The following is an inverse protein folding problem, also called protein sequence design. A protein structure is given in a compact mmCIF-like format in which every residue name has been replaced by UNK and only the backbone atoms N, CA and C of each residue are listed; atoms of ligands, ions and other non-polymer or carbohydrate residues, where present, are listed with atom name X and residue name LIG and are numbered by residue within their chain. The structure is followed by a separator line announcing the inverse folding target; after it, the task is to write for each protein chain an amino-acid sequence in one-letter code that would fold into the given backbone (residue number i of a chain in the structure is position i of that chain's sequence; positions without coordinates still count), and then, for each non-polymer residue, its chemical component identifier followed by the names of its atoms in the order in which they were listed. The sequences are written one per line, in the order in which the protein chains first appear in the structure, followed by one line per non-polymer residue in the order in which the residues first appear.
data_IF_641156319988
#
_entry.id   IF_641156319988
#
_cell.length_a   1.000
_cell.length_b   1.000
_cell.length_c   1.000
_cell.angle_alpha   90.00
_cell.angle_beta   90.00
_cell.angle_gamma   90.00
#
_symmetry.space_group_name_H-M   'P 1'
#
loop_
_entity.id
_entity.type
_entity.pdbx_description
1 polymer ?
#
# COMPACT_ATOMS: atom_id res chain seq x y z
N UNK A 1 -2.49 15.72 -4.14
CA UNK A 1 -3.05 15.63 -2.91
C UNK A 1 -2.76 16.15 -1.79
N UNK A 2 -1.72 15.86 -0.96
CA UNK A 2 -1.12 16.67 0.20
C UNK A 2 -0.96 18.46 0.09
N UNK A 3 -0.59 18.71 -1.27
CA UNK A 3 -0.49 20.06 -1.70
C UNK A 3 -1.96 21.17 -1.96
N UNK A 4 -2.81 19.84 -1.99
CA UNK A 4 -4.17 20.63 -2.65
C UNK A 4 -5.13 20.68 -0.97
N UNK A 5 -4.79 19.45 -0.16
CA UNK A 5 -5.56 19.54 0.98
C UNK A 5 -5.21 19.83 2.20
N UNK A 6 -5.10 21.15 2.53
CA UNK A 6 -4.88 22.38 3.11
C UNK A 6 -5.70 22.63 4.90
N UNK A 7 -6.60 21.47 4.26
CA UNK A 7 -7.61 21.11 5.45
C UNK A 7 -7.07 20.21 6.67
N UNK A 8 -6.49 18.81 5.79
CA UNK A 8 -5.56 17.97 6.50
C UNK A 8 -4.89 18.65 7.72
N UNK A 9 -5.06 17.75 9.33
CA UNK A 9 -4.16 18.33 10.36
C UNK A 9 -2.85 17.90 10.02
N UNK A 10 -2.12 18.46 10.76
CA UNK A 10 -0.69 18.36 10.90
C UNK A 10 -0.47 16.93 10.92
N UNK A 11 -0.62 15.90 11.66
CA UNK A 11 -0.35 14.56 12.04
C UNK A 11 -0.58 13.77 10.94
N UNK A 12 -2.00 13.89 10.46
CA UNK A 12 -2.03 12.98 9.34
C UNK A 12 -1.67 13.67 8.19
N UNK A 13 -1.27 14.78 7.79
CA UNK A 13 -0.31 15.37 6.81
C UNK A 13 0.85 14.50 6.68
N UNK A 14 1.72 14.38 7.60
CA UNK A 14 3.04 14.12 8.45
C UNK A 14 2.70 12.49 8.05
N UNK A 15 1.71 11.83 8.76
CA UNK A 15 1.76 10.40 8.22
C UNK A 15 1.57 10.15 6.58
N UNK A 16 0.73 11.10 5.88
CA UNK A 16 1.18 10.65 4.26
C UNK A 16 2.50 11.00 3.73
N UNK A 17 3.06 12.29 4.18
CA UNK A 17 4.24 12.62 3.48
C UNK A 17 5.47 11.49 3.93
N UNK A 18 5.25 10.33 4.87
CA UNK A 18 5.96 9.50 5.07
C UNK A 18 5.57 8.39 4.61
N UNK A 19 4.12 8.04 4.17
CA UNK A 19 4.04 7.34 3.32
C UNK A 19 4.54 7.39 1.74
N UNK A 20 4.17 8.57 1.06
CA UNK A 20 5.05 8.61 -0.21
C UNK A 20 6.25 8.51 -0.12
N UNK A 21 6.93 9.09 0.95
CA UNK A 21 8.72 8.45 0.79
C UNK A 21 8.54 7.08 1.19
N UNK A 22 7.80 6.08 1.78
CA UNK A 22 8.24 4.74 1.74
C UNK A 22 8.05 4.40 0.21
N UNK A 23 6.78 4.51 -0.30
CA UNK A 23 6.00 3.98 -1.70
C UNK A 23 6.97 4.26 -2.66
N UNK A 24 7.85 5.78 -2.43
CA UNK A 24 9.32 6.01 -3.78
C UNK A 24 10.29 4.99 -3.45
N UNK A 25 10.41 4.95 -2.41
CA UNK A 25 12.03 3.37 -2.16
C UNK A 25 11.27 2.23 -2.64
N UNK A 26 10.01 1.92 -2.44
CA UNK A 26 9.65 1.03 -2.88
C UNK A 26 9.82 0.78 -4.86
N UNK A 27 9.38 2.16 -4.89
CA UNK A 27 9.04 1.94 -6.50
C UNK A 27 10.65 1.99 -7.14
N UNK A 28 11.70 2.22 -6.61
CA UNK A 28 13.30 2.95 -6.59
C UNK A 28 13.35 1.27 -6.40
N UNK A 29 12.88 0.48 -5.59
CA UNK A 29 13.69 -0.95 -5.38
C UNK A 29 13.25 -2.10 -6.53
N UNK A 30 11.46 -2.14 -7.01
CA UNK A 30 11.36 -2.02 -8.52
C UNK A 30 11.76 -1.51 -9.56
N UNK A 31 11.61 -0.54 -9.95
CA UNK A 31 12.73 0.23 -11.36
C UNK A 31 14.09 -0.46 -11.74
N UNK A 32 14.84 -1.10 -10.08
CA UNK A 32 16.44 -1.34 -10.19
C UNK A 32 16.16 -3.21 -11.17
N UNK A 33 17.38 -2.85 -12.05
CA UNK A 33 17.60 -3.89 -12.76
C UNK A 33 17.30 -5.65 -12.30
N UNK A 34 17.07 -6.13 -13.42
CA UNK A 34 16.63 -7.77 -12.44
C UNK A 34 18.06 -8.59 -12.52
N UNK A 35 18.66 -8.67 -11.39
CA UNK A 35 19.68 -9.35 -11.05
C UNK A 35 19.30 -11.09 -11.13
N UNK A 36 19.71 -11.68 -11.82
CA UNK A 36 19.63 -13.44 -11.92
C UNK A 36 20.48 -14.44 -10.33
N UNK A 37 20.89 -13.65 -9.89
CA UNK A 37 21.86 -13.87 -8.31
C UNK A 37 20.71 -14.04 -7.48
N UNK A 38 20.43 -15.21 -6.86
CA UNK A 38 19.32 -15.72 -6.06
C UNK A 38 19.58 -14.15 -4.73
N UNK A 39 20.22 -14.73 -4.56
CA UNK A 39 20.90 -13.82 -3.11
C UNK A 39 20.37 -12.36 -3.54
N UNK A 40 21.08 -11.29 -4.26
CA UNK A 40 20.35 -10.41 -4.24
C UNK A 40 18.83 -10.44 -4.70
N UNK A 41 18.03 -10.80 -5.32
CA UNK A 41 17.13 -10.96 -5.24
C UNK A 41 16.23 -11.36 -4.04
N UNK A 42 16.81 -12.54 -2.94
CA UNK A 42 15.96 -12.42 -1.97
C UNK A 42 16.28 -10.67 -0.90
N UNK A 43 17.65 -10.57 -1.03
CA UNK A 43 17.83 -9.11 -0.44
C UNK A 43 16.73 -8.54 -0.83
N UNK A 44 16.56 -7.92 -2.25
CA UNK A 44 15.50 -7.35 -3.03
C UNK A 44 14.29 -7.30 -2.48
N UNK A 45 13.77 -8.86 -2.15
CA UNK A 45 12.70 -9.05 -1.53
C UNK A 45 12.10 -8.81 -0.41
N UNK A 46 13.26 -8.99 0.61
CA UNK A 46 12.85 -8.73 2.15
C UNK A 46 13.29 -7.20 2.68
N UNK A 47 13.77 -6.62 1.46
CA UNK A 47 13.64 -4.84 1.40
C UNK A 47 12.36 -4.09 1.22
N UNK A 48 11.99 -4.74 -0.28
CA UNK A 48 10.25 -4.29 -0.16
C UNK A 48 9.50 -4.93 0.26
N UNK A 49 9.51 -5.91 1.32
CA UNK A 49 8.56 -6.56 1.90
C UNK A 49 8.95 -5.74 3.37
N UNK A 50 10.25 -5.37 4.02
CA UNK A 50 10.23 -4.56 5.14
C UNK A 50 9.60 -2.91 4.39
N UNK A 51 9.64 -2.29 3.77
CA UNK A 51 8.95 -1.53 3.38
C UNK A 51 7.87 -0.66 3.41
N UNK A 52 7.16 -2.64 3.10
CA UNK A 52 5.56 -2.51 2.57
C UNK A 52 4.91 -2.66 4.20
N UNK A 53 5.63 -3.37 4.94
CA UNK A 53 5.67 -3.16 6.41
C UNK A 53 5.47 -2.26 7.22
N UNK A 54 6.81 -0.87 7.05
CA UNK A 54 6.87 0.55 7.40
C UNK A 54 5.37 1.08 6.61
N UNK A 55 5.18 1.02 5.45
CA UNK A 55 4.26 1.74 4.43
C UNK A 55 2.93 1.19 5.36
N UNK A 56 2.51 -0.04 5.72
CA UNK A 56 0.95 -0.27 6.58
C UNK A 56 1.13 0.33 7.84
N UNK A 57 2.61 0.63 8.53
CA UNK A 57 2.45 0.86 9.82
C UNK A 57 2.23 2.52 10.09
N UNK A 58 2.08 3.33 8.70
CA UNK A 58 1.64 4.76 8.65
C UNK A 58 0.24 4.65 8.53
N UNK A 59 -0.38 3.64 8.08
CA UNK A 59 -1.82 3.79 8.25
C UNK A 59 -2.27 3.30 6.77
N UNK A 60 -3.76 3.83 6.02
CA UNK A 60 -4.02 3.81 5.22
C UNK A 60 -3.79 4.85 4.25
N UNK A 61 -4.09 4.80 2.99
CA UNK A 61 -4.03 6.23 2.02
C UNK A 61 -4.96 6.78 2.02
N UNK A 62 -5.19 8.34 1.69
CA UNK A 62 -6.50 8.70 1.19
C UNK A 62 -7.64 7.94 0.51
N UNK A 63 -8.95 8.13 0.83
CA UNK A 63 -9.36 7.17 -0.11
C UNK A 63 -9.52 6.82 -1.33
N UNK A 64 -9.74 8.80 -1.61
CA UNK A 64 -9.76 9.39 -3.24
C UNK A 64 -8.45 8.79 -3.95
N UNK A 65 -7.18 8.61 -3.29
CA UNK A 65 -6.02 7.57 -4.10
C UNK A 65 -6.36 6.28 -4.07
N UNK A 66 -6.84 5.58 -3.50
CA UNK A 66 -7.08 3.92 -3.30
C UNK A 66 -8.07 3.20 -4.11
N UNK A 67 -9.26 4.34 -4.59
CA UNK A 67 -9.76 4.16 -5.46
C UNK A 67 -11.27 2.86 -4.71
N UNK A 68 -12.13 2.39 -5.45
CA UNK A 68 -13.15 1.64 -5.07
C UNK A 68 -12.72 0.66 -4.78
N UNK A 69 -12.94 -0.78 -3.89
CA UNK A 69 -12.57 -1.87 -3.37
C UNK A 69 -13.17 -2.61 -4.12
N UNK A 70 -12.97 -3.94 -4.64
CA UNK A 70 -13.21 -5.00 -5.48
C UNK A 70 -14.40 -5.06 -5.42
N UNK A 71 -15.91 -5.62 -5.75
CA UNK A 71 -17.07 -5.97 -5.00
C UNK A 71 -17.08 -7.31 -4.24
N UNK A 72 -17.48 -6.68 -2.80
CA UNK A 72 -17.72 -7.86 -2.22
C UNK A 72 -16.57 -7.75 -1.05
N UNK A 73 -15.30 -6.45 -1.55
CA UNK A 73 -14.05 -6.14 -0.24
C UNK A 73 -14.69 -4.61 0.19
N UNK A 74 -14.28 -4.55 0.99
CA UNK A 74 -14.16 -2.95 1.75
C UNK A 74 -13.03 -2.98 2.05
N UNK A 75 -12.59 -1.74 2.38
CA UNK A 75 -11.41 -1.28 2.75
C UNK A 75 -11.73 -0.54 4.60
N UNK A 76 -11.22 -1.46 5.14
CA UNK A 76 -11.56 -0.97 6.95
C UNK A 76 -10.40 0.02 7.04
N UNK A 77 -11.40 1.47 7.31
CA UNK A 77 -10.83 2.68 7.60
C UNK A 77 -9.83 2.98 9.01
N UNK A 78 -9.76 2.23 8.95
CA UNK A 78 -9.01 2.49 10.42
C UNK A 78 -7.81 1.17 10.79
N UNK A 79 -7.42 0.29 9.53
CA UNK A 79 -6.47 -0.69 9.65
C UNK A 79 -5.91 -0.34 8.26
N UNK A 80 -6.66 -0.02 7.51
CA UNK A 80 -6.41 0.00 5.69
C UNK A 80 -6.40 -1.53 4.86
N UNK A 81 -6.83 -2.66 5.77
CA UNK A 81 -6.90 -4.00 5.51
C UNK A 81 -8.29 -4.24 4.84
N UNK A 82 -8.09 -4.81 3.76
CA UNK A 82 -8.97 -5.46 2.91
C UNK A 82 -10.08 -6.40 3.61
N UNK A 83 -11.47 -6.37 4.12
CA UNK A 83 -12.47 -6.84 4.89
C UNK A 83 -13.37 -7.70 3.92
N UNK A 84 -13.85 -8.90 4.27
CA UNK A 84 -15.23 -9.38 3.18
C UNK A 84 -16.38 -8.36 3.50
N UNK A 85 -16.56 -8.01 2.79
CA UNK A 85 -17.97 -7.68 2.66
C UNK A 85 -19.38 -8.30 2.35
N UNK A 86 -18.93 -9.02 1.29
CA UNK A 86 -20.05 -10.56 0.80
C UNK A 86 -19.13 -10.91 0.59
N UNK A 87 -18.62 -12.35 1.20
CA UNK A 87 -17.58 -13.74 0.56
C UNK A 87 -18.30 -14.51 -0.53
N UNK A 88 -19.25 -14.25 -1.35
CA UNK A 88 -19.59 -14.28 -2.56
C UNK A 88 -18.87 -13.56 -3.60
N UNK A 89 -18.97 -12.30 -3.55
CA UNK A 89 -18.78 -11.44 -4.82
C UNK A 89 -16.65 -11.38 -4.69
N UNK A 90 -16.45 -11.11 -3.00
CA UNK A 90 -15.18 -11.48 -2.90
C UNK A 90 -14.63 -12.57 -3.46
N UNK A 91 -15.17 -13.86 -3.18
CA UNK A 91 -14.46 -14.72 -3.75
C UNK A 91 -14.21 -14.99 -5.74
N UNK A 92 -15.58 -14.00 -6.25
CA UNK A 92 -15.41 -13.85 -8.05
C UNK A 92 -14.14 -12.91 -8.04
N UNK A 93 -13.73 -11.81 -6.96
CA UNK A 93 -13.11 -11.04 -7.43
C UNK A 93 -11.20 -11.29 -6.94
N UNK A 94 -10.88 -12.33 -6.53
CA UNK A 94 -9.82 -13.04 -5.81
C UNK A 94 -9.01 -13.56 -6.99
N UNK A 95 -8.10 -13.09 -7.56
CA UNK A 95 -7.23 -13.69 -8.08
C UNK A 95 -5.80 -14.99 -7.78
N UNK A 96 -5.96 -14.77 -6.36
CA UNK A 96 -5.00 -16.18 -5.88
C UNK A 96 -6.56 -17.23 -5.70
N UNK A 97 -6.30 -17.97 -6.85
CA UNK A 97 -6.69 -19.56 -6.24
C UNK A 97 -5.97 -20.54 -5.37
#
# INVERSE_FOLDING_TARGET
YTAEHSELDAETKARYEKQICVIQRICLEYEKDDSEDLEEMKRRFDSITTLMLELQSYGYPPEDLVGEAPPGWITDPQTGLPKVDDASKAAESCSLM
#
